data_IF_408086136590
#
_entry.id   IF_408086136590
#
_cell.length_a   1.000
_cell.length_b   1.000
_cell.length_c   1.000
_cell.angle_alpha   90.00
_cell.angle_beta   90.00
_cell.angle_gamma   90.00
#
_symmetry.space_group_name_H-M   'P 1'
#
loop_
_entity.id
_entity.type
_entity.pdbx_description
1 polymer ?
#
# COMPACT_ATOMS: atom_id res chain seq x y z
N UNK A 1 -0.77 4.66 -11.11
CA UNK A 1 -1.55 4.25 -9.66
C UNK A 1 -0.24 4.47 -8.52
N UNK A 2 0.67 3.28 -8.22
CA UNK A 2 1.58 3.30 -7.30
C UNK A 2 2.05 4.78 -7.28
N UNK A 3 2.76 5.24 -8.18
CA UNK A 3 3.37 6.77 -7.75
C UNK A 3 2.63 7.75 -7.39
N UNK A 4 1.01 7.96 -7.77
CA UNK A 4 0.20 8.99 -7.36
C UNK A 4 -0.32 8.63 -6.17
N UNK A 5 -0.36 7.49 -5.53
CA UNK A 5 -0.87 6.87 -3.68
C UNK A 5 0.92 7.31 -3.09
N UNK A 6 1.86 7.66 -3.78
CA UNK A 6 2.71 7.55 -2.99
C UNK A 6 3.00 9.15 -2.74
N UNK A 7 2.42 10.12 -3.97
CA UNK A 7 2.43 11.58 -4.02
C UNK A 7 1.46 12.34 -3.00
N UNK A 8 0.43 11.12 -3.33
CA UNK A 8 -0.65 11.75 -1.91
C UNK A 8 -0.24 11.61 -0.54
N UNK A 9 0.76 10.46 -0.65
CA UNK A 9 0.75 10.23 1.22
C UNK A 9 1.72 11.06 1.21
N UNK A 10 2.62 11.88 0.66
CA UNK A 10 3.64 12.79 0.86
C UNK A 10 3.04 14.15 1.56
N UNK A 11 1.34 14.34 1.14
CA UNK A 11 0.68 15.84 1.84
C UNK A 11 0.28 15.64 3.08
N UNK A 12 0.22 14.06 3.38
CA UNK A 12 -0.81 13.44 4.51
C UNK A 12 0.25 12.59 5.64
N UNK A 13 0.99 13.31 6.65
CA UNK A 13 2.20 12.40 6.92
C UNK A 13 1.95 12.04 8.12
N UNK A 14 0.80 11.71 8.93
CA UNK A 14 -0.38 11.26 9.78
C UNK A 14 -0.92 9.96 8.87
N UNK A 15 -0.77 9.93 7.69
CA UNK A 15 -1.58 8.94 7.01
C UNK A 15 -0.80 7.67 6.45
N UNK A 16 -0.77 6.27 6.14
CA UNK A 16 -0.40 5.57 5.57
C UNK A 16 -1.07 4.37 5.37
N UNK A 17 -1.15 4.61 3.88
CA UNK A 17 -1.96 3.42 3.33
C UNK A 17 -1.65 2.01 2.88
N UNK A 18 -2.42 0.94 3.45
CA UNK A 18 -1.87 -0.62 3.22
C UNK A 18 -2.78 -0.76 2.13
N UNK A 19 -1.91 -1.28 0.99
CA UNK A 19 -2.33 -2.08 0.25
C UNK A 19 -2.05 -4.00 0.32
N UNK A 20 -3.37 -4.25 0.08
CA UNK A 20 -2.83 -5.95 0.17
C UNK A 20 -3.77 -6.65 -1.16
N UNK A 21 -3.21 -7.67 -1.41
CA UNK A 21 -3.29 -8.48 -2.70
C UNK A 21 -2.50 -10.09 -2.60
N UNK A 22 -2.80 -10.16 -3.87
CA UNK A 22 -1.86 -11.65 -4.45
C UNK A 22 -1.40 -11.20 -5.86
N UNK A 23 0.19 -11.96 -5.43
CA UNK A 23 1.31 -12.01 -6.20
C UNK A 23 1.33 -13.50 -6.79
N UNK A 24 1.04 -13.81 -8.38
CA UNK A 24 1.82 -15.13 -9.02
C UNK A 24 3.10 -15.45 -8.28
N UNK A 25 2.89 -16.87 -7.93
CA UNK A 25 3.91 -17.41 -6.89
C UNK A 25 4.21 -19.24 -7.61
N UNK A 26 5.23 -19.83 -7.28
CA UNK A 26 5.79 -21.02 -8.35
C UNK A 26 4.62 -22.25 -7.60
N UNK A 27 4.05 -21.86 -6.31
CA UNK A 27 3.12 -22.80 -5.98
C UNK A 27 1.64 -21.98 -5.64
N UNK A 28 1.27 -21.21 -6.39
CA UNK A 28 -0.17 -20.69 -7.04
C UNK A 28 0.25 -19.15 -6.67
N UNK A 29 -1.18 -18.59 -5.99
CA UNK A 29 -1.19 -16.91 -5.37
C UNK A 29 -0.92 -16.86 -4.33
N UNK A 30 0.17 -15.86 -3.69
CA UNK A 30 0.54 -16.08 -2.51
C UNK A 30 0.09 -14.60 -2.10
N UNK A 31 -0.39 -14.04 -0.96
CA UNK A 31 -0.37 -12.82 -0.33
C UNK A 31 0.58 -11.88 0.09
N UNK A 32 0.25 -10.60 -0.63
CA UNK A 32 1.47 -9.67 -0.57
C UNK A 32 0.18 -8.35 0.57
N UNK A 33 1.46 -7.89 1.49
CA UNK A 33 0.82 -6.61 2.10
C UNK A 33 2.43 -5.74 1.75
N UNK A 34 1.56 -4.25 1.12
CA UNK A 34 2.23 -3.10 0.81
C UNK A 34 1.48 -2.10 1.68
N UNK A 35 3.01 -1.46 2.50
CA UNK A 35 2.53 0.17 3.13
C UNK A 35 3.31 1.40 1.97
N UNK A 36 1.77 2.30 1.99
CA UNK A 36 3.11 3.45 1.43
C UNK A 36 2.76 4.40 2.77
N UNK A 37 4.26 5.29 2.62
CA UNK A 37 3.96 5.90 3.82
C UNK A 37 5.00 7.16 3.09
N UNK A 38 4.63 8.82 3.46
CA UNK A 38 5.40 9.71 2.81
C UNK A 38 5.87 9.90 2.01
N UNK A 39 5.45 9.30 0.61
CA UNK A 39 6.16 9.20 -0.56
C UNK A 39 6.83 7.76 -0.90
N UNK A 40 6.93 6.82 -0.04
CA UNK A 40 7.65 5.45 0.13
C UNK A 40 6.84 4.62 0.09
N UNK A 41 6.55 3.59 -1.07
CA UNK A 41 5.84 1.56 -1.23
C UNK A 41 7.06 0.83 0.00
N UNK A 42 6.66 0.37 1.08
CA UNK A 42 7.58 -0.67 1.56
C UNK A 42 6.79 -2.11 1.50
N UNK A 43 7.32 -3.13 1.26
CA UNK A 43 6.66 -4.27 0.99
C UNK A 43 6.79 -5.01 2.25
N UNK A 44 5.54 -5.50 3.44
CA UNK A 44 5.66 -5.72 4.66
C UNK A 44 6.46 -7.03 4.68
N UNK A 45 5.73 -8.12 3.20
CA UNK A 45 6.11 -9.78 3.49
C UNK A 45 6.80 -10.39 2.43
N UNK A 46 7.52 -9.38 1.52
CA UNK A 46 8.64 -9.63 0.42
C UNK A 46 9.55 -8.73 0.42
N UNK A 47 10.83 -8.85 0.26
CA UNK A 47 11.70 -8.31 0.39
C UNK A 47 11.29 -7.11 -1.34
N UNK A 48 11.41 -6.12 -1.34
CA UNK A 48 11.91 -5.42 -1.90
C UNK A 48 12.65 -5.41 -3.28
N UNK A 49 12.17 -5.53 -4.62
CA UNK A 49 13.51 -5.79 -4.85
C UNK A 49 14.40 -4.05 -4.96
N UNK A 50 15.43 -4.54 -4.17
CA UNK A 50 16.61 -3.15 -4.64
C UNK A 50 16.33 -2.23 -5.36
N UNK A 51 16.69 -2.85 -6.87
CA UNK A 51 15.87 -1.97 -7.85
C UNK A 51 15.38 -1.02 -7.89
N UNK A 52 15.63 0.16 -8.26
CA UNK A 52 14.53 1.28 -8.32
C UNK A 52 13.91 2.00 -9.65
N UNK A 53 14.44 0.64 -10.30
CA UNK A 53 14.06 0.27 -12.33
C UNK A 53 13.19 -0.93 -11.93
N UNK A 54 13.15 -1.84 -10.88
CA UNK A 54 12.06 -2.66 -11.12
C UNK A 54 10.79 -2.81 -10.93
N UNK A 55 9.37 -2.60 -11.36
CA UNK A 55 8.19 -2.49 -10.72
C UNK A 55 7.64 -3.29 -9.39
N UNK A 56 7.36 -2.56 -8.01
CA UNK A 56 7.50 -3.05 -7.43
C UNK A 56 6.37 -3.98 -7.03
N UNK A 57 5.51 -4.09 -7.96
CA UNK A 57 4.20 -5.30 -8.56
C UNK A 57 4.46 -6.16 -9.39
N UNK A 58 4.95 -7.56 -9.43
CA UNK A 58 5.25 -8.67 -10.83
C UNK A 58 4.20 -8.13 -11.08
N UNK A 59 4.14 -8.77 -12.61
CA UNK A 59 3.10 -8.74 -13.82
C UNK A 59 2.39 -9.99 -13.54
N UNK A 60 0.46 -9.92 -13.16
CA UNK A 60 -0.11 -10.58 -12.86
C UNK A 60 -0.82 -10.33 -11.38
N UNK A 61 -0.04 -9.43 -10.34
CA UNK A 61 -0.41 -8.73 -9.58
C UNK A 61 -2.28 -8.56 -9.28
N UNK A 62 -3.02 -9.05 -8.24
CA UNK A 62 -4.09 -9.02 -8.06
C UNK A 62 -4.05 -7.97 -6.90
N UNK A 63 -4.46 -6.29 -6.70
CA UNK A 63 -5.19 -5.78 -5.70
C UNK A 63 -6.24 -6.27 -4.60
N UNK A 64 -6.36 -6.81 -3.89
CA UNK A 64 -8.12 -7.29 -3.30
C UNK A 64 -8.39 -6.16 -2.71
N UNK A 65 -7.54 -4.51 -2.31
CA UNK A 65 -8.22 -4.07 -1.16
C UNK A 65 -7.21 -2.62 -0.69
N UNK A 66 -7.23 -1.72 -0.16
CA UNK A 66 -6.42 -0.83 0.22
C UNK A 66 -7.31 -0.39 1.88
N UNK A 67 -6.85 0.09 2.90
CA UNK A 67 -7.24 0.22 4.01
C UNK A 67 -6.07 1.45 4.19
N UNK A 68 -6.66 2.40 4.68
CA UNK A 68 -5.78 3.67 5.57
C UNK A 68 -5.51 3.26 6.72
N UNK A 69 -4.38 3.96 7.21
CA UNK A 69 -4.29 3.66 8.81
C UNK A 69 -3.79 5.14 9.09
N UNK A 70 -4.05 5.19 10.42
CA UNK A 70 -3.10 6.53 11.57
C UNK A 70 -1.47 6.15 11.41
N UNK A 71 -0.96 7.16 10.90
CA UNK A 71 0.44 7.22 11.07
C UNK A 71 1.15 8.01 12.60
N UNK A 72 2.00 7.51 13.12
CA UNK A 72 2.91 6.14 12.83
C UNK A 72 2.66 5.42 12.95
N UNK A 73 2.87 4.14 12.23
CA UNK A 73 2.07 2.60 12.48
C UNK A 73 2.62 1.96 14.10
N UNK A 74 1.95 1.47 14.87
CA UNK A 74 2.13 0.98 16.07
C UNK A 74 1.56 -0.67 15.52
N UNK A 75 3.12 -1.27 16.17
CA UNK A 75 2.86 -2.68 15.53
C UNK A 75 1.76 -3.20 16.86
N UNK A 76 0.66 -4.12 15.98
CA UNK A 76 0.11 -4.68 17.32
C UNK A 76 -1.10 -3.98 17.74
N UNK A 77 -1.06 -2.73 17.27
CA UNK A 77 -2.23 -1.86 17.51
C UNK A 77 -2.64 -0.56 16.01
N UNK A 78 -2.16 -1.05 15.31
CA UNK A 78 -2.60 -0.29 14.00
C UNK A 78 -4.03 0.42 14.10
N UNK A 79 -4.20 1.63 13.97
CA UNK A 79 -5.77 2.34 13.74
C UNK A 79 -6.24 2.20 12.26
N UNK A 80 -6.74 1.28 12.26
CA UNK A 80 -7.79 1.83 10.87
C UNK A 80 -8.61 2.96 10.43
N UNK A 81 -8.49 3.75 10.03
CA UNK A 81 -9.10 5.25 9.71
C UNK A 81 -10.57 4.87 8.45
N UNK A 82 -9.98 4.37 7.26
CA UNK A 82 -10.83 3.99 6.38
C UNK A 82 -10.49 2.42 5.71
N UNK A 83 -11.77 2.28 5.26
CA UNK A 83 -11.25 0.53 4.34
C UNK A 83 -12.03 -0.64 5.18
N UNK A 84 -11.77 -1.94 4.48
CA UNK A 84 -10.77 -2.26 3.53
C UNK A 84 -12.10 -1.23 2.02
N UNK A 85 -11.49 -0.75 1.35
CA UNK A 85 -12.13 -0.32 0.25
C UNK A 85 -11.05 -0.50 -1.42
N UNK A 86 -11.52 -0.40 -2.17
CA UNK A 86 -10.69 -0.49 -3.61
C UNK A 86 -9.25 0.29 -3.92
N UNK A 87 -8.27 0.09 -4.39
CA UNK A 87 -7.07 0.95 -4.14
C UNK A 87 -7.70 2.59 -5.14
N UNK A 88 -8.83 2.54 -5.76
CA UNK A 88 -9.07 3.53 -6.93
C UNK A 88 -9.36 4.30 -6.07
N UNK A 89 -10.03 3.89 -5.04
CA UNK A 89 -10.87 5.14 -3.67
C UNK A 89 -10.26 6.15 -3.76
N UNK A 90 -8.33 5.50 -3.17
CA UNK A 90 -7.72 6.24 -2.79
C UNK A 90 -6.83 7.17 -3.21
N UNK A 91 -6.96 7.16 -4.50
CA UNK A 91 -7.03 7.71 -5.91
C UNK A 91 -6.79 9.29 -5.66
N UNK A 92 -8.84 9.28 -4.88
CA UNK A 92 -8.93 10.73 -4.26
C UNK A 92 -8.30 11.61 -3.35
N UNK A 93 -7.30 12.68 -3.11
CA UNK A 93 -6.72 12.82 -1.89
C UNK A 93 -7.66 13.35 -0.81
N UNK A 94 -9.44 13.62 -1.45
CA UNK A 94 -9.95 13.63 -0.46
C UNK A 94 -10.22 12.86 0.35
N UNK A 95 -10.11 11.33 -0.05
CA UNK A 95 -10.44 9.84 0.66
C UNK A 95 -9.34 9.76 2.05
N UNK A 96 -8.12 10.30 1.67
CA UNK A 96 -7.23 10.30 2.88
C UNK A 96 -7.51 11.54 4.02
N UNK A 97 -8.05 12.52 4.16
CA UNK A 97 -8.60 13.33 5.26
C UNK A 97 -7.58 13.52 6.18
N UNK A 98 -6.53 14.25 5.62
CA UNK A 98 -5.54 15.06 6.31
C UNK A 98 -6.27 16.40 5.89
#
# INVERSE_FOLDING_TARGET
MLAELEDISRHCPDRALRLRGTLPAQAGLEAFELVIFRGFSSSLTHPTAFDPDSPVLPAGSALDGAELLQAPLRPGSEKVLAGPEPVEHFLDPGNWRC
#
